data_IF_147466314416
#
_entry.id   IF_147466314416
#
_cell.length_a   1.000
_cell.length_b   1.000
_cell.length_c   1.000
_cell.angle_alpha   90.00
_cell.angle_beta   90.00
_cell.angle_gamma   90.00
#
_symmetry.space_group_name_H-M   'P 1'
#
loop_
_entity.id
_entity.type
_entity.pdbx_description
1 polymer ?
#
# COMPACT_ATOMS: atom_id res chain seq x y z
N UNK A 1 21.27 -65.08 14.16
CA UNK A 1 20.80 -63.98 13.75
C UNK A 1 21.70 -63.25 12.50
N UNK A 2 21.26 -63.36 11.01
CA UNK A 2 21.89 -62.91 9.87
C UNK A 2 21.93 -61.49 9.91
N UNK A 3 23.19 -60.51 10.28
CA UNK A 3 23.02 -59.15 10.18
C UNK A 3 23.23 -59.17 8.77
N UNK A 4 22.37 -58.07 8.29
CA UNK A 4 22.20 -57.66 6.48
C UNK A 4 23.38 -57.31 6.69
N UNK A 5 24.71 -56.61 5.69
CA UNK A 5 25.41 -55.76 5.38
C UNK A 5 25.20 -54.54 5.25
N UNK A 6 25.50 -53.73 6.40
CA UNK A 6 24.84 -52.36 6.50
C UNK A 6 25.52 -51.67 4.71
N UNK A 7 26.58 -52.06 4.16
CA UNK A 7 26.82 -51.65 2.73
C UNK A 7 25.57 -52.30 1.61
N UNK A 8 24.71 -52.98 2.04
CA UNK A 8 23.70 -53.35 0.84
C UNK A 8 22.10 -52.62 1.03
N UNK A 9 22.06 -52.01 2.22
CA UNK A 9 21.15 -51.01 2.77
C UNK A 9 21.23 -49.93 2.43
N UNK A 10 22.72 -49.09 2.27
CA UNK A 10 23.14 -47.76 1.48
C UNK A 10 23.33 -48.04 0.41
N UNK A 11 23.07 -48.99 -0.08
CA UNK A 11 22.99 -49.32 -1.66
C UNK A 11 21.72 -49.16 -1.82
N UNK A 12 20.87 -49.64 -1.55
CA UNK A 12 19.33 -49.65 -1.88
C UNK A 12 18.60 -48.58 -1.47
N UNK A 13 19.30 -47.63 -0.46
CA UNK A 13 18.98 -46.41 -0.33
C UNK A 13 18.93 -45.27 -1.50
N UNK A 14 19.89 -45.58 -1.62
CA UNK A 14 20.57 -44.77 -2.80
C UNK A 14 20.30 -44.95 -4.39
N UNK A 15 19.70 -46.07 -4.51
CA UNK A 15 19.04 -46.80 -5.42
C UNK A 15 17.51 -46.17 -6.09
N UNK A 16 16.85 -46.01 -4.38
CA UNK A 16 15.28 -45.38 -4.60
C UNK A 16 15.23 -44.12 -4.37
N UNK A 17 16.19 -43.48 -4.11
CA UNK A 17 16.60 -41.91 -4.15
C UNK A 17 16.62 -41.50 -5.74
N UNK A 18 16.87 -42.41 -7.23
CA UNK A 18 17.15 -42.06 -8.14
C UNK A 18 16.35 -42.69 -9.17
N UNK A 19 15.15 -43.29 -8.39
CA UNK A 19 13.61 -43.59 -8.89
C UNK A 19 12.76 -42.37 -8.87
N UNK A 20 12.46 -41.43 -8.10
CA UNK A 20 11.81 -40.73 -7.18
C UNK A 20 11.99 -39.37 -8.91
N UNK A 21 12.47 -39.39 -10.00
CA UNK A 21 13.13 -38.43 -11.09
C UNK A 21 12.11 -39.00 -12.42
N UNK A 22 11.08 -38.23 -12.97
CA UNK A 22 10.79 -38.39 -14.22
C UNK A 22 9.48 -39.61 -13.96
N UNK A 23 8.56 -39.85 -14.86
CA UNK A 23 8.17 -38.82 -15.59
C UNK A 23 6.54 -39.46 -15.58
N UNK A 24 5.22 -38.45 -15.95
CA UNK A 24 4.93 -38.80 -17.01
C UNK A 24 4.01 -37.33 -17.35
N UNK A 25 4.16 -36.65 -18.58
CA UNK A 25 3.32 -36.02 -19.10
C UNK A 25 1.67 -36.60 -20.01
N UNK A 26 0.85 -35.57 -19.89
CA UNK A 26 0.05 -35.28 -20.97
C UNK A 26 -0.97 -34.41 -20.93
N UNK A 27 -1.28 -33.32 -21.69
CA UNK A 27 -1.50 -33.29 -22.69
C UNK A 27 -1.30 -31.51 -23.56
N UNK A 28 -1.67 -31.16 -24.21
CA UNK A 28 -1.67 -30.06 -24.95
C UNK A 28 -3.05 -29.17 -25.02
N UNK A 29 -2.51 -27.78 -24.61
CA UNK A 29 -3.51 -26.73 -25.75
C UNK A 29 -2.66 -26.11 -25.80
N UNK A 30 -1.91 -25.55 -26.55
CA UNK A 30 -2.02 -23.84 -27.28
C UNK A 30 -3.59 -22.80 -26.40
N UNK A 31 -2.96 -21.97 -26.10
CA UNK A 31 -3.81 -20.81 -25.67
C UNK A 31 -2.79 -20.04 -24.99
N UNK A 32 -2.86 -18.58 -25.60
CA UNK A 32 -1.88 -17.30 -25.06
C UNK A 32 -1.79 -16.91 -23.47
N UNK A 33 -0.60 -17.27 -23.06
CA UNK A 33 -0.31 -16.40 -21.98
C UNK A 33 -0.54 -15.42 -21.42
N UNK A 34 -2.24 -15.33 -21.38
CA UNK A 34 -2.65 -13.78 -20.51
C UNK A 34 -1.92 -14.07 -19.05
N UNK A 35 -1.26 -12.93 -19.20
CA UNK A 35 -0.51 -12.57 -18.02
C UNK A 35 -1.75 -11.86 -16.90
N UNK A 36 -2.95 -12.97 -16.77
CA UNK A 36 -4.04 -12.67 -15.74
C UNK A 36 -2.97 -11.86 -14.47
N UNK A 37 -3.04 -10.94 -14.20
CA UNK A 37 -2.44 -10.45 -12.92
C UNK A 37 -3.37 -10.63 -11.71
N UNK A 38 -3.16 -11.19 -10.98
CA UNK A 38 -3.86 -11.74 -10.29
C UNK A 38 -4.18 -10.63 -8.80
N UNK A 39 -5.36 -9.70 -9.24
CA UNK A 39 -5.12 -8.09 -8.46
C UNK A 39 -5.26 -8.61 -6.95
N UNK A 40 -4.60 -8.40 -6.19
CA UNK A 40 -4.86 -8.80 -4.75
C UNK A 40 -6.25 -7.92 -4.34
N UNK A 41 -6.85 -8.96 -4.34
CA UNK A 41 -8.81 -8.25 -3.83
C UNK A 41 -8.35 -7.98 -2.49
N UNK A 42 -7.91 -8.60 -1.95
CA UNK A 42 -7.63 -8.29 -0.37
C UNK A 42 -7.27 -6.41 -0.48
N UNK A 43 -5.79 -6.54 -0.96
CA UNK A 43 -5.30 -5.15 -1.19
C UNK A 43 -6.38 -4.05 -1.77
N UNK A 44 -7.13 -4.43 -2.75
CA UNK A 44 -8.29 -3.84 -2.96
C UNK A 44 -9.31 -3.43 -2.64
N UNK A 45 -9.46 -4.20 -1.36
CA UNK A 45 -10.85 -3.93 -0.46
C UNK A 45 -10.63 -3.63 0.42
N UNK A 46 -9.23 -3.22 1.29
CA UNK A 46 -8.74 -2.83 2.30
C UNK A 46 -8.38 -1.12 1.62
N UNK A 47 -7.90 -0.87 0.34
CA UNK A 47 -8.03 0.52 -0.03
C UNK A 47 -9.28 1.12 0.11
N UNK A 48 -10.38 0.34 -0.69
CA UNK A 48 -11.81 0.68 -1.27
C UNK A 48 -11.79 1.28 0.73
N UNK A 49 -11.89 0.24 1.44
CA UNK A 49 -12.58 0.91 2.94
C UNK A 49 -12.02 1.78 3.30
N UNK A 50 -10.88 2.29 2.82
CA UNK A 50 -9.69 3.27 3.68
C UNK A 50 -10.90 4.52 2.66
N UNK A 51 -10.40 4.56 1.26
CA UNK A 51 -11.02 5.87 0.23
C UNK A 51 -12.94 5.89 1.13
N UNK A 52 -13.70 4.67 1.36
CA UNK A 52 -15.15 4.88 1.57
C UNK A 52 -15.32 5.80 3.02
N UNK A 53 -14.00 5.50 3.46
CA UNK A 53 -14.07 6.08 4.97
C UNK A 53 -14.22 7.80 4.59
N UNK A 54 -12.91 8.03 3.80
CA UNK A 54 -12.83 9.76 3.38
C UNK A 54 -14.21 10.10 3.09
N UNK A 55 -14.70 9.59 1.97
CA UNK A 55 -15.65 9.93 1.58
C UNK A 55 -16.90 10.20 2.53
N UNK A 56 -17.40 9.41 2.85
CA UNK A 56 -18.22 9.59 4.26
C UNK A 56 -17.93 10.74 5.38
N UNK A 57 -16.86 10.69 5.54
CA UNK A 57 -16.37 11.44 6.51
C UNK A 57 -16.58 13.31 6.10
N UNK A 58 -15.88 13.71 4.77
CA UNK A 58 -16.27 15.01 3.71
C UNK A 58 -17.38 14.55 2.95
N UNK A 59 -18.64 13.91 2.99
CA UNK A 59 -20.03 13.52 2.60
C UNK A 59 -19.89 13.63 1.01
N UNK A 60 -18.81 12.87 0.66
CA UNK A 60 -18.60 13.33 -0.56
C UNK A 60 -19.63 11.75 -1.35
N UNK A 61 -19.85 11.95 -3.09
CA UNK A 61 -20.14 10.76 -3.29
C UNK A 61 -19.38 9.16 -3.32
N UNK A 62 -20.13 8.45 -3.49
CA UNK A 62 -19.11 6.79 -3.15
C UNK A 62 -18.38 6.90 -4.50
N UNK A 63 -17.20 6.65 -5.01
CA UNK A 63 -16.23 6.87 -5.64
C UNK A 63 -15.95 8.09 -6.42
N UNK A 64 -15.97 9.13 -5.48
CA UNK A 64 -15.50 10.43 -6.12
C UNK A 64 -14.34 10.41 -5.96
N UNK A 65 -13.21 9.90 -5.60
CA UNK A 65 -11.82 10.23 -6.07
C UNK A 65 -11.29 9.34 -7.18
N UNK A 66 -11.20 9.43 -7.79
CA UNK A 66 -10.06 9.50 -8.88
C UNK A 66 -8.83 8.13 -9.01
N UNK A 67 -7.93 8.59 -9.75
CA UNK A 67 -7.15 7.03 -9.86
C UNK A 67 -6.44 6.59 -8.70
N UNK A 68 -5.72 5.87 -8.65
CA UNK A 68 -5.04 5.37 -7.25
C UNK A 68 -3.36 5.47 -8.24
N UNK A 69 -2.52 5.82 -6.83
CA UNK A 69 -0.96 5.94 -7.81
C UNK A 69 -0.44 4.94 -7.57
N UNK A 70 0.88 4.22 -8.30
CA UNK A 70 1.49 3.39 -8.49
C UNK A 70 2.61 3.74 -6.86
N UNK A 71 2.89 2.34 -6.55
CA UNK A 71 3.97 2.39 -5.51
C UNK A 71 5.01 3.47 -5.36
N UNK A 72 5.90 3.81 -6.42
CA UNK A 72 6.67 4.86 -6.35
C UNK A 72 6.54 6.15 -6.33
N UNK A 73 4.93 6.37 -7.06
CA UNK A 73 5.01 8.03 -6.83
C UNK A 73 4.51 8.16 -5.69
N UNK A 74 3.46 7.17 -4.71
CA UNK A 74 3.10 7.42 -3.65
C UNK A 74 4.37 7.42 -2.49
N UNK A 75 5.44 6.51 -3.12
CA UNK A 75 6.51 6.80 -1.96
C UNK A 75 7.30 8.19 -1.72
N UNK A 76 7.50 8.51 -3.56
CA UNK A 76 8.45 9.72 -3.57
C UNK A 76 7.28 10.97 -2.55
N UNK A 77 6.12 11.07 -2.99
CA UNK A 77 5.16 12.16 -2.49
C UNK A 77 5.17 11.73 -1.09
N UNK A 78 5.37 10.77 -0.45
CA UNK A 78 5.53 10.02 0.86
C UNK A 78 6.95 11.15 1.59
N UNK A 79 7.63 10.76 1.29
CA UNK A 79 9.27 11.62 1.64
C UNK A 79 9.22 12.86 1.48
N UNK A 80 8.67 13.36 0.48
CA UNK A 80 8.42 14.87 0.53
C UNK A 80 7.59 15.63 1.70
N UNK A 81 5.90 15.19 1.83
CA UNK A 81 5.28 15.18 2.72
C UNK A 81 6.09 15.33 3.93
N UNK A 82 6.34 14.42 4.72
CA UNK A 82 6.88 13.94 6.00
C UNK A 82 7.79 14.84 6.05
N UNK A 83 9.04 15.46 5.38
CA UNK A 83 9.32 16.74 5.68
C UNK A 83 8.88 17.92 5.60
N UNK A 84 7.91 18.34 5.52
CA UNK A 84 7.69 19.42 5.53
C UNK A 84 6.97 19.53 6.94
N UNK A 85 7.56 20.89 7.26
CA UNK A 85 7.31 21.27 9.23
C UNK A 85 5.71 21.73 8.59
N UNK A 86 5.05 21.92 7.90
CA UNK A 86 3.63 22.36 7.21
C UNK A 86 2.61 21.17 7.58
N UNK A 87 3.53 20.25 7.44
CA UNK A 87 2.38 18.80 6.97
C UNK A 87 1.48 18.92 8.36
N UNK A 88 0.00 18.22 7.74
CA UNK A 88 -1.30 18.15 8.66
C UNK A 88 -1.53 16.61 8.57
N UNK A 89 -1.83 16.54 9.39
CA UNK A 89 -2.65 14.57 9.25
C UNK A 89 -4.19 14.67 10.17
N UNK A 90 -5.00 14.13 9.17
CA UNK A 90 -5.94 13.37 10.44
C UNK A 90 -5.76 12.08 10.32
N UNK A 91 -5.98 11.92 11.57
CA UNK A 91 -5.23 10.02 11.96
C UNK A 91 -6.52 9.52 12.65
N UNK A 92 -7.21 8.35 11.86
CA UNK A 92 -7.59 7.57 12.87
C UNK A 92 -7.31 6.17 12.61
N UNK A 93 -8.57 5.23 13.67
CA UNK A 93 -8.00 3.65 13.24
C UNK A 93 -8.26 3.43 11.78
N UNK A 94 -7.38 2.70 11.31
CA UNK A 94 -7.40 2.40 9.70
C UNK A 94 -9.18 1.63 10.13
N UNK A 95 -10.04 1.39 9.00
CA UNK A 95 -11.10 0.83 8.66
C UNK A 95 -11.04 -0.49 8.00
N UNK A 96 -9.67 -0.53 7.54
CA UNK A 96 -9.62 -2.37 7.20
C UNK A 96 -8.78 -2.62 8.15
N UNK A 97 -7.97 -2.06 9.31
CA UNK A 97 -7.40 -3.12 10.21
C UNK A 97 -7.15 -2.08 11.45
N UNK A 98 -7.79 -2.57 12.13
CA UNK A 98 -8.28 -1.67 13.32
C UNK A 98 -7.06 -1.38 14.15
N UNK A 99 -5.64 -2.66 14.64
CA UNK A 99 -4.76 -2.61 14.81
C UNK A 99 -3.99 -1.75 15.06
N UNK A 100 -4.10 -0.87 13.68
CA UNK A 100 -3.43 0.41 13.46
C UNK A 100 -4.16 1.75 13.19
N UNK A 101 -3.10 2.83 13.11
CA UNK A 101 -3.71 4.20 13.13
C UNK A 101 -3.17 4.83 11.27
N UNK A 102 -4.53 5.17 10.96
CA UNK A 102 -4.36 5.51 9.41
C UNK A 102 -3.91 7.41 9.31
N UNK A 103 -2.99 7.79 9.27
CA UNK A 103 -3.16 8.96 8.61
C UNK A 103 -3.32 9.86 7.06
N UNK A 104 -4.13 10.49 6.74
CA UNK A 104 -4.57 11.59 5.71
C UNK A 104 -4.11 12.41 5.53
N UNK A 105 -3.53 12.85 4.37
CA UNK A 105 -2.73 14.05 4.11
C UNK A 105 -3.20 14.47 3.05
N UNK A 106 -3.28 15.82 2.39
CA UNK A 106 -3.30 16.16 1.42
C UNK A 106 -2.68 16.79 0.64
N UNK A 107 -1.99 16.28 -0.82
CA UNK A 107 -1.02 16.44 -0.87
C UNK A 107 -0.84 17.01 -2.83
N UNK A 108 0.02 17.84 -2.83
CA UNK A 108 0.20 18.49 -4.61
C UNK A 108 1.54 18.06 -4.63
N UNK A 109 1.40 17.21 -5.93
CA UNK A 109 2.30 16.94 -6.73
C UNK A 109 2.75 16.59 -8.04
N UNK A 110 3.81 17.21 -8.85
CA UNK A 110 4.01 16.69 -9.72
C UNK A 110 4.22 15.56 -10.44
N UNK A 111 3.67 15.15 -11.62
CA UNK A 111 3.89 13.52 -12.50
C UNK A 111 5.02 13.38 -12.91
N UNK A 112 5.74 12.54 -12.65
CA UNK A 112 7.17 12.16 -13.36
C UNK A 112 7.05 12.09 -14.94
N UNK A 113 6.14 11.96 -15.46
CA UNK A 113 6.19 11.38 -17.00
C UNK A 113 5.68 12.86 -17.73
N UNK A 114 4.17 13.93 -17.33
CA UNK A 114 3.91 14.44 -17.73
C UNK A 114 3.90 15.90 -17.50
N UNK A 115 4.88 15.77 -16.01
CA UNK A 115 4.62 17.26 -15.50
C UNK A 115 3.87 18.21 -14.63
N UNK A 116 2.56 17.68 -15.24
CA UNK A 116 1.17 18.10 -14.55
C UNK A 116 1.70 17.89 -13.35
N UNK A 117 0.63 19.00 -12.58
CA UNK A 117 0.04 19.09 -10.90
C UNK A 117 -1.10 18.40 -11.01
N UNK A 118 -0.55 17.11 -9.61
CA UNK A 118 -1.74 16.48 -9.36
C UNK A 118 -2.44 16.55 -7.88
N UNK A 119 -3.48 16.55 -7.76
CA UNK A 119 -3.70 16.96 -6.21
C UNK A 119 -4.73 15.34 -5.65
N UNK A 120 -4.07 14.63 -4.58
CA UNK A 120 -4.72 13.79 -3.79
C UNK A 120 -4.38 13.77 -2.41
N UNK A 121 -4.91 12.61 -1.93
CA UNK A 121 -4.92 12.26 -0.38
C UNK A 121 -3.65 11.11 -0.51
N UNK A 122 -2.41 11.51 0.45
CA UNK A 122 -1.54 10.17 0.63
C UNK A 122 -2.39 9.54 1.99
N UNK A 123 -2.34 8.24 1.95
CA UNK A 123 -2.58 7.90 2.95
C UNK A 123 -1.57 6.33 3.68
N UNK A 124 -0.72 6.66 4.82
CA UNK A 124 -0.04 6.50 5.71
C UNK A 124 -0.01 5.74 7.06
N UNK A 125 -0.05 4.38 7.06
CA UNK A 125 -0.14 3.67 7.67
C UNK A 125 1.26 4.24 9.20
N UNK A 126 0.79 5.11 10.31
CA UNK A 126 1.08 5.23 11.76
C UNK A 126 1.62 4.53 12.75
N UNK A 127 2.48 4.01 13.28
CA UNK A 127 2.64 2.87 14.23
C UNK A 127 3.82 3.72 15.00
N UNK A 128 3.54 3.29 16.75
CA UNK A 128 4.38 4.11 17.24
C UNK A 128 5.61 3.73 17.40
N UNK A 129 6.74 4.63 17.14
CA UNK A 129 8.14 3.79 17.09
C UNK A 129 8.82 3.23 16.15
N UNK A 130 7.85 3.21 15.15
CA UNK A 130 7.79 2.54 14.05
C UNK A 130 8.00 3.15 12.49
N UNK A 131 9.08 2.74 11.35
CA UNK A 131 8.56 3.80 10.09
C UNK A 131 6.92 3.19 9.37
N UNK A 132 7.50 4.87 8.87
CA UNK A 132 5.28 4.82 8.87
C UNK A 132 5.86 4.13 6.91
N UNK A 133 4.07 3.29 7.03
CA UNK A 133 4.47 2.45 5.42
C UNK A 133 3.36 3.60 4.66
N UNK A 134 3.60 3.77 3.54
CA UNK A 134 2.53 4.01 2.42
C UNK A 134 1.57 2.92 2.33
N UNK A 135 0.28 3.56 2.01
CA UNK A 135 -0.40 2.63 1.97
C UNK A 135 -0.81 2.96 0.44
N UNK A 136 -1.53 3.87 0.26
CA UNK A 136 -1.95 4.43 -1.10
C UNK A 136 -1.68 5.76 -1.08
N UNK A 137 -1.88 6.22 -2.65
CA UNK A 137 -2.25 8.13 -2.97
C UNK A 137 -3.26 7.84 -3.67
N UNK A 138 -4.49 8.18 -3.70
CA UNK A 138 -5.48 8.55 -4.70
C UNK A 138 -5.64 10.12 -4.65
N UNK A 139 -5.85 10.20 -6.06
CA UNK A 139 -5.93 11.10 -6.62
C UNK A 139 -7.68 12.66 -6.68
N UNK A 140 -7.49 13.39 -6.70
CA UNK A 140 -8.76 13.96 -6.86
C UNK A 140 -9.36 13.88 -8.26
N UNK A 141 -10.95 13.60 -8.55
CA UNK A 141 -11.32 13.96 -9.82
C UNK A 141 -10.52 14.67 -10.78
N UNK A 142 -10.17 14.16 -12.18
CA UNK A 142 -9.34 15.03 -13.11
C UNK A 142 -10.75 16.02 -13.39
N UNK A 143 -10.22 17.51 -14.03
CA UNK A 143 -10.91 18.53 -14.28
C UNK A 143 -11.30 19.21 -13.23
N UNK A 144 -11.26 19.00 -12.08
CA UNK A 144 -12.16 19.86 -10.57
C UNK A 144 -10.97 21.41 -10.70
N UNK A 145 -12.09 22.58 -10.87
CA UNK A 145 -11.66 23.95 -10.60
C UNK A 145 -10.79 24.05 -9.35
N UNK A 146 -9.31 24.90 -9.69
CA UNK A 146 -8.61 25.57 -8.44
C UNK A 146 -9.27 25.68 -7.25
N UNK A 147 -10.20 26.59 -7.36
CA UNK A 147 -11.13 27.02 -6.50
C UNK A 147 -12.01 25.45 -5.87
N UNK A 148 -12.34 24.73 -6.11
CA UNK A 148 -12.92 23.23 -5.45
C UNK A 148 -11.83 22.54 -4.99
N UNK A 149 -10.63 22.15 -5.66
CA UNK A 149 -9.10 22.09 -4.74
C UNK A 149 -8.93 22.76 -3.33
N UNK A 150 -9.38 23.83 -4.01
CA UNK A 150 -9.14 24.87 -2.29
C UNK A 150 -10.23 24.66 -1.60
N UNK A 151 -11.44 24.70 -1.50
CA UNK A 151 -12.47 24.35 -0.74
C UNK A 151 -12.18 23.14 0.12
N UNK A 152 -11.89 21.73 -0.93
CA UNK A 152 -11.81 20.39 -0.36
C UNK A 152 -10.09 20.78 0.40
N UNK A 153 -9.18 21.84 0.40
CA UNK A 153 -8.45 21.34 0.97
C UNK A 153 -8.80 21.95 2.94
N UNK A 154 -9.52 23.46 2.71
CA UNK A 154 -10.27 23.93 3.77
C UNK A 154 -10.93 23.51 4.54
N UNK A 155 -11.96 22.33 3.61
CA UNK A 155 -12.67 21.43 4.26
C UNK A 155 -11.47 20.36 5.73
N UNK A 156 -10.57 19.29 4.97
CA UNK A 156 -9.31 18.45 5.58
C UNK A 156 -9.16 19.43 6.51
N UNK A 157 -8.28 20.79 6.37
CA UNK A 157 -7.68 21.23 7.26
C UNK A 157 -8.44 21.51 8.42
N UNK A 158 -9.57 21.99 8.58
CA UNK A 158 -10.79 21.98 9.76
C UNK A 158 -11.17 20.75 10.33
N UNK A 159 -10.62 19.21 9.28
CA UNK A 159 -10.72 18.00 10.52
C UNK A 159 -9.55 17.63 10.75
N UNK A 160 -8.34 18.18 10.42
CA UNK A 160 -6.37 17.69 11.03
C UNK A 160 -7.29 17.60 12.66
N UNK A 161 -6.09 16.86 13.33
CA UNK A 161 -5.91 16.72 14.61
C UNK A 161 -4.70 16.51 14.89
N UNK A 162 -3.72 16.79 13.58
CA UNK A 162 -2.15 16.41 14.22
C UNK A 162 -1.46 16.96 13.05
N UNK A 163 -0.37 17.77 13.68
CA UNK A 163 0.41 18.21 12.99
C UNK A 163 2.00 17.23 13.30
N UNK A 164 2.89 17.70 12.14
CA UNK A 164 3.91 17.13 12.46
C UNK A 164 4.77 16.92 13.75
N UNK A 165 4.85 17.75 14.38
CA UNK A 165 4.90 18.05 15.58
C UNK A 165 4.24 17.23 16.65
N UNK A 166 3.34 16.66 16.69
CA UNK A 166 2.16 15.99 17.27
C UNK A 166 2.61 14.42 16.76
N UNK A 167 3.09 14.38 15.08
CA UNK A 167 3.16 12.50 15.10
C UNK A 167 4.71 12.45 15.69
N UNK A 168 5.52 13.42 15.73
CA UNK A 168 7.04 13.00 16.10
C UNK A 168 7.02 12.69 17.89
N UNK A 169 5.34 13.34 18.40
CA UNK A 169 5.48 13.50 20.05
C UNK A 169 4.90 12.27 20.06
N UNK A 170 4.29 11.85 19.34
CA UNK A 170 2.96 10.66 19.92
C UNK A 170 3.85 9.40 19.16
N UNK A 171 4.25 9.24 18.10
CA UNK A 171 4.64 8.01 17.40
C UNK A 171 5.82 7.94 17.44
N UNK A 172 6.98 8.98 17.72
CA UNK A 172 8.27 9.39 17.97
C UNK A 172 8.98 9.66 16.18
N UNK A 173 9.96 9.82 16.92
CA UNK A 173 11.19 9.79 15.19
C UNK A 173 10.97 9.13 13.90
N UNK A 174 11.19 7.67 14.47
CA UNK A 174 10.77 6.98 13.30
C UNK A 174 9.35 6.99 12.25
N UNK A 175 8.24 7.46 12.83
CA UNK A 175 7.17 7.90 12.17
C UNK A 175 7.40 8.82 11.04
N UNK A 176 8.14 9.69 11.38
CA UNK A 176 8.59 10.61 10.14
C UNK A 176 9.42 9.45 8.71
N UNK A 177 9.93 8.73 8.77
CA UNK A 177 11.20 7.69 8.25
C UNK A 177 10.10 7.11 7.27
N UNK A 178 10.27 6.68 5.89
CA UNK A 178 9.40 5.29 5.23
C UNK A 178 10.04 4.10 5.60
N UNK A 179 9.02 3.17 5.74
CA UNK A 179 9.74 1.65 5.76
C UNK A 179 9.99 1.32 4.44
N UNK A 180 11.41 1.06 4.10
CA UNK A 180 11.94 0.52 3.06
C UNK A 180 11.10 -0.91 2.96
#
# INVERSE_FOLDING_TARGET
>A
MNLLPFKLVLALSLLLLTLSGCHCASGSQSGGGNHNVEVDEQAAQDLRARVAHLERHFKLGPNWFGETRGPHVAQEVARSQLRLTSAKFMVHHDPADYRFNLAYTPVSYRMPDSADWKHGILMLRVVPHQPTQVLDLVDFPEGLAQREVEGYWGRFYGAVDKTREDILREYGEPALHLSV
#
